data_IF_830831719671
#
_entry.id   IF_830831719671
#
_cell.length_a   1.000
_cell.length_b   1.000
_cell.length_c   1.000
_cell.angle_alpha   90.00
_cell.angle_beta   90.00
_cell.angle_gamma   90.00
#
_symmetry.space_group_name_H-M   'P 1'
#
loop_
_entity.id
_entity.type
_entity.pdbx_description
1 polymer ?
#
# COMPACT_ATOMS: atom_id res chain seq x y z
N UNK A 1 6.46 -6.75 -0.13
CA UNK A 1 6.13 -5.35 1.31
C UNK A 1 6.63 -4.22 0.92
N UNK A 2 6.38 -3.20 0.43
CA UNK A 2 6.46 -1.99 0.41
C UNK A 2 6.17 -0.95 1.47
N UNK A 3 6.76 0.15 1.72
CA UNK A 3 6.64 0.93 2.85
C UNK A 3 7.72 1.54 4.15
N UNK A 4 7.67 2.48 4.41
CA UNK A 4 8.64 3.28 5.14
C UNK A 4 8.29 2.86 6.78
N UNK A 5 9.16 3.95 7.53
CA UNK A 5 8.99 3.78 8.74
C UNK A 5 7.79 5.12 8.87
N UNK A 6 6.54 4.87 9.60
CA UNK A 6 6.23 6.04 10.10
C UNK A 6 7.11 6.72 11.19
N UNK A 7 6.53 8.40 11.50
CA UNK A 7 7.14 8.96 12.56
C UNK A 7 6.83 8.24 14.17
N UNK A 8 5.80 7.47 14.55
CA UNK A 8 5.29 6.97 15.51
C UNK A 8 5.40 5.73 15.52
N UNK A 9 6.22 4.94 14.66
CA UNK A 9 6.28 3.44 14.59
C UNK A 9 8.26 2.94 14.88
N UNK A 10 7.97 1.70 15.48
CA UNK A 10 9.67 1.55 16.19
C UNK A 10 10.28 1.14 14.79
N UNK A 11 9.60 0.04 13.96
CA UNK A 11 9.97 -0.21 12.48
C UNK A 11 9.76 0.16 10.97
N UNK A 12 9.81 -0.03 10.10
CA UNK A 12 9.37 -0.13 8.52
C UNK A 12 8.04 -0.71 8.91
N UNK A 13 6.62 -0.40 7.89
CA UNK A 13 5.39 -1.46 7.13
C UNK A 13 6.25 -2.51 7.00
N UNK A 14 7.30 -2.32 5.93
CA UNK A 14 7.56 -3.50 5.05
C UNK A 14 8.47 -4.63 6.08
N UNK A 15 9.20 -3.77 7.34
CA UNK A 15 9.62 -5.27 8.11
C UNK A 15 8.80 -5.75 8.95
N UNK A 16 7.71 -5.04 9.19
CA UNK A 16 6.63 -5.63 10.17
C UNK A 16 5.97 -6.99 9.33
N UNK A 17 5.52 -6.16 8.27
CA UNK A 17 4.62 -7.33 7.00
C UNK A 17 5.35 -8.04 6.43
N UNK A 18 6.90 -8.33 6.54
CA UNK A 18 7.80 -9.35 5.82
C UNK A 18 7.64 -10.17 7.26
N UNK A 19 7.69 -9.62 8.93
CA UNK A 19 7.72 -10.24 9.75
C UNK A 19 7.10 -11.45 10.00
N UNK A 20 5.51 -10.66 9.71
CA UNK A 20 3.96 -11.54 9.93
C UNK A 20 4.28 -12.48 8.84
N UNK A 21 4.25 -12.19 7.54
CA UNK A 21 4.48 -13.41 6.58
C UNK A 21 5.00 -14.84 7.10
N UNK A 22 6.34 -14.59 7.95
CA UNK A 22 7.52 -15.31 8.37
C UNK A 22 6.80 -16.24 9.12
N UNK A 23 5.83 -15.44 10.09
CA UNK A 23 5.39 -16.51 11.23
C UNK A 23 4.38 -17.12 11.07
N UNK A 24 3.80 -16.90 9.46
CA UNK A 24 2.55 -17.54 9.24
C UNK A 24 2.90 -18.30 7.99
N UNK A 25 4.39 -18.80 8.13
CA UNK A 25 4.94 -20.09 7.40
C UNK A 25 5.64 -20.00 5.66
N UNK A 26 5.10 -18.16 5.69
CA UNK A 26 5.53 -17.95 4.12
C UNK A 26 7.30 -17.99 4.31
N UNK A 27 8.07 -18.82 3.42
CA UNK A 27 9.44 -18.69 3.11
C UNK A 27 9.95 -17.71 3.15
N UNK A 28 11.05 -17.00 3.28
CA UNK A 28 11.84 -15.38 3.62
C UNK A 28 12.55 -14.91 1.97
N UNK A 29 12.84 -15.95 1.39
CA UNK A 29 12.95 -16.15 0.22
C UNK A 29 12.00 -15.39 -0.73
N UNK A 30 10.68 -15.87 -0.68
CA UNK A 30 9.63 -15.31 -1.48
C UNK A 30 8.83 -13.98 -0.80
N UNK A 31 9.82 -13.20 -0.07
CA UNK A 31 9.43 -12.15 0.25
C UNK A 31 10.17 -11.19 -0.12
N UNK A 32 10.10 -9.92 -0.86
CA UNK A 32 10.71 -8.97 -1.33
C UNK A 32 10.14 -7.64 -0.40
N UNK A 33 11.63 -7.16 0.28
CA UNK A 33 10.85 -5.85 1.30
C UNK A 33 11.73 -4.60 0.82
N UNK A 34 10.70 -3.26 0.67
CA UNK A 34 11.24 -2.25 -0.28
C UNK A 34 10.63 -1.24 1.08
N UNK A 35 11.57 -0.54 1.71
CA UNK A 35 11.41 0.11 3.15
C UNK A 35 11.73 2.19 2.56
N UNK A 36 11.87 2.08 1.75
CA UNK A 36 11.44 3.96 1.53
C UNK A 36 10.89 4.28 1.20
N UNK A 37 9.44 3.73 0.51
CA UNK A 37 8.25 4.07 -0.16
C UNK A 37 7.51 4.73 1.24
N UNK A 38 7.14 6.09 1.40
CA UNK A 38 6.47 7.34 2.56
C UNK A 38 5.37 7.27 1.91
N UNK A 39 5.02 7.50 0.95
CA UNK A 39 3.55 7.18 0.13
C UNK A 39 3.34 6.04 -1.03
N UNK A 40 1.84 6.36 -1.41
CA UNK A 40 1.48 5.39 -2.53
C UNK A 40 1.83 5.13 -3.55
N UNK A 41 2.41 6.50 -4.03
CA UNK A 41 3.01 6.82 -5.63
C UNK A 41 4.43 6.19 -5.29
N UNK A 42 5.07 6.34 -4.70
CA UNK A 42 6.36 6.19 -4.42
C UNK A 42 6.08 4.15 -4.00
N UNK A 43 5.20 3.63 -3.37
CA UNK A 43 5.28 2.15 -3.10
C UNK A 43 5.28 1.90 -4.47
N UNK A 44 4.11 2.08 -5.29
CA UNK A 44 4.39 1.75 -7.00
C UNK A 44 5.20 1.79 -7.64
N UNK A 45 5.83 2.76 -7.70
CA UNK A 45 7.27 3.26 -8.49
C UNK A 45 8.88 2.63 -7.92
N UNK A 46 8.94 2.29 -6.55
CA UNK A 46 9.86 1.58 -6.14
C UNK A 46 9.51 -0.14 -6.08
N UNK A 47 8.10 -0.39 -6.13
CA UNK A 47 7.75 -2.41 -6.20
C UNK A 47 7.68 -2.31 -7.95
N UNK A 48 7.50 -1.47 -9.29
CA UNK A 48 7.15 -1.26 -10.17
C UNK A 48 7.81 -2.89 -11.15
N UNK A 49 9.77 -2.56 -10.73
CA UNK A 49 10.51 -3.50 -11.14
C UNK A 49 10.10 -4.56 -10.99
N UNK A 50 9.57 -5.04 -9.75
CA UNK A 50 9.52 -6.72 -9.35
C UNK A 50 8.36 -6.80 -10.09
N UNK A 51 6.99 -6.60 -10.25
CA UNK A 51 6.02 -6.76 -10.86
C UNK A 51 6.12 -7.75 -12.34
N UNK A 52 5.83 -9.03 -12.24
CA UNK A 52 6.00 -10.07 -13.49
C UNK A 52 4.81 -10.82 -13.64
N UNK A 53 4.27 -10.36 -14.90
CA UNK A 53 2.84 -10.94 -14.53
C UNK A 53 1.73 -10.85 -14.14
N UNK A 54 1.17 -11.70 -13.82
CA UNK A 54 0.02 -10.92 -12.49
C UNK A 54 0.10 -11.16 -11.56
N UNK A 55 0.03 -9.77 -11.07
CA UNK A 55 -0.14 -9.12 -10.33
C UNK A 55 -1.20 -8.29 -9.82
N UNK A 56 -1.23 -8.94 -7.98
CA UNK A 56 -2.35 -8.79 -7.38
C UNK A 56 -1.82 -6.93 -6.30
N UNK A 57 -2.01 -5.90 -5.92
CA UNK A 57 -1.81 -5.50 -4.82
C UNK A 57 -2.92 -5.58 -3.97
N UNK A 58 -2.12 -5.83 -2.36
CA UNK A 58 -3.20 -5.73 -1.61
C UNK A 58 -3.16 -4.39 -0.53
N UNK A 59 -4.47 -4.18 -0.17
CA UNK A 59 -4.38 -2.82 1.03
C UNK A 59 -5.59 -2.96 1.20
N UNK A 60 -5.67 -2.26 2.35
CA UNK A 60 -6.90 -1.91 2.88
C UNK A 60 -8.25 -1.16 2.20
N UNK A 61 -9.42 -1.63 2.14
CA UNK A 61 -11.12 -1.04 0.96
C UNK A 61 -10.77 0.04 0.78
N UNK A 62 -10.36 1.09 1.38
CA UNK A 62 -10.32 2.75 1.69
C UNK A 62 -9.21 3.20 0.95
N UNK A 63 -8.31 2.48 1.16
CA UNK A 63 -6.98 2.97 0.18
C UNK A 63 -6.73 2.39 -1.76
N UNK A 64 -7.60 1.21 -1.53
CA UNK A 64 -7.15 0.13 -2.57
C UNK A 64 -7.10 1.36 -4.13
N UNK A 65 -8.71 1.95 -4.28
CA UNK A 65 -8.94 2.57 -5.36
C UNK A 65 -7.80 3.33 -5.91
N UNK A 66 -7.02 4.59 -4.81
CA UNK A 66 -6.00 5.37 -4.86
C UNK A 66 -4.72 4.52 -5.44
N UNK A 67 -4.18 3.37 -4.80
CA UNK A 67 -3.58 2.54 -5.54
C UNK A 67 -3.44 1.94 -6.58
N UNK A 68 -4.69 1.20 -7.33
CA UNK A 68 -5.12 1.12 -8.48
C UNK A 68 -5.05 2.63 -9.62
N UNK A 69 -5.65 3.42 -9.30
CA UNK A 69 -5.81 4.89 -9.68
C UNK A 69 -3.93 4.83 -10.14
N UNK A 70 -3.13 5.39 -8.86
CA UNK A 70 -2.20 5.41 -9.49
C UNK A 70 -0.62 4.06 -10.30
N UNK A 71 -1.48 2.82 -10.13
CA UNK A 71 -0.69 2.14 -10.74
C UNK A 71 -1.17 2.10 -12.52
N UNK A 72 -2.14 2.21 -12.67
CA UNK A 72 -2.35 2.67 -14.33
C UNK A 72 -2.21 3.76 -14.27
N UNK A 73 -1.55 4.70 -13.99
CA UNK A 73 -1.15 6.10 -14.57
C UNK A 73 0.40 5.83 -14.82
N UNK A 74 1.00 4.68 -13.72
CA UNK A 74 2.38 4.14 -14.45
C UNK A 74 2.18 3.41 -15.38
N UNK A 75 0.90 3.20 -15.74
CA UNK A 75 0.99 1.93 -17.08
C UNK A 75 1.46 0.59 -16.57
N UNK A 76 1.48 0.14 -15.27
CA UNK A 76 1.30 -0.94 -14.76
C UNK A 76 -0.30 -1.99 -14.59
N UNK A 77 -0.38 -2.85 -15.49
CA UNK A 77 -1.28 -3.97 -14.95
C UNK A 77 -1.63 -4.67 -14.24
N UNK A 78 -2.26 -4.52 -13.05
CA UNK A 78 -2.49 -4.84 -11.84
C UNK A 78 -4.42 -4.62 -11.42
N UNK A 79 -4.14 -6.17 -10.82
CA UNK A 79 -5.54 -6.26 -10.47
C UNK A 79 -5.38 -5.92 -8.39
N UNK A 80 -6.45 -5.74 -7.94
CA UNK A 80 -6.74 -4.82 -6.22
C UNK A 80 -7.67 -6.18 -5.34
N UNK A 81 -6.90 -6.62 -4.84
CA UNK A 81 -7.50 -6.93 -3.60
C UNK A 81 -7.65 -6.23 -2.49
N UNK A 82 -8.83 -5.91 -2.11
CA UNK A 82 -9.19 -5.52 -0.69
C UNK A 82 -9.51 -6.48 0.48
N UNK A 83 -8.64 -5.93 1.55
CA UNK A 83 -8.42 -6.41 2.89
C UNK A 83 -9.81 -5.42 3.70
N UNK A 84 -10.69 -5.97 4.33
CA UNK A 84 -11.64 -5.60 4.87
C UNK A 84 -11.19 -4.36 5.83
N UNK A 85 -11.54 -3.33 6.78
CA UNK A 85 -11.21 -2.86 7.71
C UNK A 85 -11.23 -3.35 8.74
N UNK A 86 -10.99 -3.47 9.60
CA UNK A 86 -11.45 -3.88 10.80
C UNK A 86 -11.73 -2.09 11.55
N UNK A 87 -12.83 -1.57 11.46
CA UNK A 87 -13.50 -0.36 12.11
C UNK A 87 -13.91 -0.78 13.49
N UNK A 88 -13.07 -0.34 14.95
CA UNK A 88 -14.09 -1.30 16.01
C UNK A 88 -14.81 -0.29 16.75
N UNK A 89 -14.84 0.84 16.08
CA UNK A 89 -15.63 2.35 16.36
C UNK A 89 -15.54 3.64 15.22
N UNK A 90 -17.36 3.89 15.09
CA UNK A 90 -17.52 4.21 13.89
C UNK A 90 -17.21 6.06 13.66
N UNK A 91 -16.51 6.14 15.00
CA UNK A 91 -16.00 7.51 14.74
C UNK A 91 -14.30 7.69 14.23
N UNK A 92 -13.85 6.63 13.83
CA UNK A 92 -12.46 6.76 12.91
C UNK A 92 -12.88 6.56 11.31
N UNK A 93 -14.12 6.42 11.10
CA UNK A 93 -14.07 6.20 9.63
C UNK A 93 -13.87 7.78 9.06
N UNK A 94 -14.54 8.74 9.37
CA UNK A 94 -14.29 10.06 9.29
C UNK A 94 -12.84 9.90 8.57
N UNK A 95 -12.22 9.67 10.02
CA UNK A 95 -10.45 10.28 9.27
C UNK A 95 -9.89 9.26 8.62
N UNK A 96 -10.40 7.97 8.77
CA UNK A 96 -9.49 7.10 7.70
C UNK A 96 -10.00 7.41 5.69
N UNK A 97 -11.40 7.36 6.08
CA UNK A 97 -11.82 8.26 4.18
C UNK A 97 -11.49 9.34 4.09
N UNK A 98 -11.32 9.85 4.94
CA UNK A 98 -11.56 11.48 4.66
C UNK A 98 -9.89 11.89 4.14
N UNK A 99 -9.02 11.14 4.56
CA UNK A 99 -7.80 11.63 4.75
C UNK A 99 -7.28 10.99 3.05
N UNK A 100 -8.35 9.97 2.81
CA UNK A 100 -8.25 9.19 1.54
C UNK A 100 -8.64 9.99 0.25
N UNK A 101 -9.84 11.02 0.59
CA UNK A 101 -10.71 11.45 0.08
C UNK A 101 -9.29 12.87 -0.72
N UNK A 102 -9.05 13.27 0.38
CA UNK A 102 -7.76 14.24 0.27
C UNK A 102 -6.66 13.73 -0.64
N UNK A 103 -6.26 12.47 -0.78
CA UNK A 103 -4.90 12.07 -0.68
C UNK A 103 -5.68 11.47 -2.32
N UNK A 104 -6.58 11.34 -2.81
CA UNK A 104 -7.31 10.94 -4.13
C UNK A 104 -7.37 12.33 -5.10
N UNK A 105 -8.19 13.32 -4.18
CA UNK A 105 -8.22 14.46 -5.18
C UNK A 105 -6.69 15.06 -5.70
N UNK A 106 -5.98 15.25 -4.36
CA UNK A 106 -4.70 15.23 -4.56
C UNK A 106 -3.71 14.60 -5.83
N UNK A 107 -3.83 13.29 -5.72
CA UNK A 107 -3.41 12.56 -6.66
C UNK A 107 -4.15 12.85 -8.19
N UNK A 108 -5.36 12.74 -8.16
CA UNK A 108 -5.94 13.40 -9.66
C UNK A 108 -5.35 14.54 -9.89
N UNK A 109 -4.77 15.62 -8.98
CA UNK A 109 -4.69 17.04 -9.78
C UNK A 109 -3.03 17.14 -10.11
N UNK A 110 -2.26 16.37 -9.17
CA UNK A 110 -1.10 16.29 -9.69
C UNK A 110 0.08 15.51 -9.69
N UNK A 111 -0.81 14.03 -10.46
CA UNK A 111 -0.31 12.88 -10.69
C UNK A 111 0.65 12.07 -9.49
N UNK A 112 0.57 13.04 -8.83
CA UNK A 112 1.74 12.06 -7.07
C UNK A 112 0.96 12.68 -6.17
N UNK A 113 1.34 11.96 -5.21
CA UNK A 113 0.91 12.46 -3.86
C UNK A 113 2.04 12.63 -2.53
#
# INVERSE_FOLDING_TARGET
MSGAKGADEPVSEAFSMKNYLISHHIKADRIISEDKAGDTAENIAYSKKYFDGKTVIVTSDFHLYRALYLAKHEGVKVEGFAAKTKVNNLLYYPNYYGHEILGLIYAFVFGKC
#
